data_IF_884060707082
#
_entry.id   IF_884060707082
#
_cell.length_a   1.000
_cell.length_b   1.000
_cell.length_c   1.000
_cell.angle_alpha   90.00
_cell.angle_beta   90.00
_cell.angle_gamma   90.00
#
_symmetry.space_group_name_H-M   'P 1'
#
loop_
_entity.id
_entity.type
_entity.pdbx_description
1 polymer ?
#
# COMPACT_ATOMS: atom_id res chain seq x y z
N UNK A 1 16.95 27.57 -21.96
CA UNK A 1 15.50 28.18 -21.95
C UNK A 1 14.71 27.01 -22.29
N UNK A 2 14.57 26.62 -23.51
CA UNK A 2 13.47 26.12 -23.89
C UNK A 2 13.62 24.74 -23.25
N UNK A 3 14.76 24.06 -23.58
CA UNK A 3 15.35 22.67 -23.11
C UNK A 3 14.76 22.36 -21.84
N UNK A 4 14.55 23.45 -20.73
CA UNK A 4 14.62 23.16 -19.22
C UNK A 4 13.33 23.23 -19.30
N UNK A 5 12.61 23.99 -19.68
CA UNK A 5 10.92 24.12 -19.92
C UNK A 5 10.70 23.19 -20.39
N UNK A 6 10.81 22.58 -21.62
CA UNK A 6 10.14 21.16 -22.22
C UNK A 6 10.67 20.01 -21.35
N UNK A 7 11.89 20.38 -20.43
CA UNK A 7 12.46 18.96 -19.48
C UNK A 7 11.01 18.83 -18.23
N UNK A 8 10.83 20.30 -17.70
CA UNK A 8 10.25 20.41 -16.44
C UNK A 8 8.57 20.06 -17.13
N UNK A 9 7.84 20.32 -18.26
CA UNK A 9 6.74 19.82 -18.53
C UNK A 9 6.62 18.47 -18.43
N UNK A 10 7.31 17.89 -18.93
CA UNK A 10 7.55 16.06 -19.41
C UNK A 10 7.44 15.42 -17.62
N UNK A 11 8.10 16.20 -16.79
CA UNK A 11 8.02 16.02 -15.63
C UNK A 11 6.61 15.91 -14.75
N UNK A 12 6.41 16.79 -15.02
CA UNK A 12 5.09 17.65 -14.37
C UNK A 12 4.40 16.34 -15.39
N UNK A 13 3.77 15.76 -16.42
CA UNK A 13 3.19 14.80 -17.18
C UNK A 13 3.22 13.55 -16.71
N UNK A 14 4.52 13.23 -16.32
CA UNK A 14 4.92 11.62 -15.94
C UNK A 14 3.93 11.57 -14.58
N UNK A 15 4.39 12.98 -14.04
CA UNK A 15 3.34 12.67 -12.50
C UNK A 15 1.63 11.98 -12.60
N UNK A 16 1.21 12.39 -13.62
CA UNK A 16 -0.30 12.12 -13.84
C UNK A 16 -0.81 10.74 -14.46
N UNK A 17 0.24 9.76 -14.53
CA UNK A 17 0.23 8.42 -15.13
C UNK A 17 0.32 7.60 -13.80
N UNK A 18 0.26 7.69 -12.45
CA UNK A 18 0.34 6.85 -11.21
C UNK A 18 -0.65 6.34 -10.48
N UNK A 19 -1.57 6.26 -11.56
CA UNK A 19 -3.11 5.06 -11.17
C UNK A 19 -2.74 3.83 -10.99
N UNK A 20 -1.44 3.33 -10.37
CA UNK A 20 -1.10 2.24 -10.32
C UNK A 20 -2.28 1.64 -9.23
N UNK A 21 -2.51 2.05 -8.18
CA UNK A 21 -3.32 1.27 -7.09
C UNK A 21 -4.55 0.73 -7.32
N UNK A 22 -4.33 -0.68 -6.98
CA UNK A 22 -5.27 -2.06 -7.21
C UNK A 22 -6.74 -1.49 -6.54
N UNK A 23 -7.74 -1.51 -8.31
CA UNK A 23 -8.46 -1.13 -7.70
C UNK A 23 -9.57 -1.87 -7.49
N UNK A 24 -9.28 -3.25 -7.40
CA UNK A 24 -10.24 -4.40 -6.96
C UNK A 24 -10.00 -4.77 -5.34
N UNK A 25 -9.15 -3.59 -4.35
CA UNK A 25 -9.58 -3.70 -3.64
C UNK A 25 -10.10 -2.81 -3.35
N UNK A 26 -10.53 -1.41 -3.27
CA UNK A 26 -11.29 -0.87 -3.12
C UNK A 26 -12.44 -0.79 -3.21
N UNK A 27 -12.68 -1.26 -4.60
CA UNK A 27 -13.79 -1.39 -5.53
C UNK A 27 -15.00 -2.63 -4.37
N UNK A 28 -13.90 -3.42 -3.26
CA UNK A 28 -14.54 -4.27 -2.41
C UNK A 28 -15.02 -3.18 -1.24
N UNK A 29 -14.14 -2.29 -0.77
CA UNK A 29 -14.34 -1.57 0.57
C UNK A 29 -15.35 -0.42 -0.22
N UNK A 30 -15.87 -0.06 -1.15
CA UNK A 30 -16.63 0.89 -1.63
C UNK A 30 -17.97 -0.01 -1.55
N UNK A 31 -18.05 -0.87 -1.91
CA UNK A 31 -18.98 -1.92 -2.16
C UNK A 31 -19.77 -2.26 -0.69
N UNK A 32 -19.12 -2.55 0.76
CA UNK A 32 -19.71 -2.75 1.53
C UNK A 32 -18.94 -1.57 2.98
N UNK A 33 -20.19 -1.41 3.56
CA UNK A 33 -19.95 -0.65 5.13
C UNK A 33 -19.13 -1.60 5.91
N UNK A 34 -18.03 -1.83 5.73
CA UNK A 34 -17.01 -3.48 6.76
C UNK A 34 -16.35 -2.34 7.51
N UNK A 35 -15.96 -3.15 8.60
CA UNK A 35 -15.18 -2.85 9.32
C UNK A 35 -13.52 -3.15 8.98
N UNK A 36 -12.77 -1.91 8.64
CA UNK A 36 -11.37 -1.66 7.90
C UNK A 36 -10.65 -1.91 9.46
N UNK A 37 -9.72 -2.98 9.44
CA UNK A 37 -8.78 -2.96 10.55
C UNK A 37 -7.06 -2.46 9.71
N UNK A 38 -6.42 -2.00 10.23
CA UNK A 38 -4.67 -1.34 9.63
C UNK A 38 -4.34 -2.02 11.26
N UNK A 39 -2.78 -3.34 9.91
CA UNK A 39 -2.29 -3.49 10.77
C UNK A 39 -0.95 -3.36 10.13
N UNK A 40 0.00 -2.25 11.46
CA UNK A 40 1.33 -2.22 11.08
C UNK A 40 2.25 -3.16 11.34
N UNK A 41 3.77 -2.91 11.02
CA UNK A 41 4.50 -4.13 11.23
C UNK A 41 4.46 -4.58 12.81
N UNK A 42 4.86 -3.55 13.67
CA UNK A 42 4.65 -3.59 15.09
C UNK A 42 3.71 -4.63 15.48
N UNK A 43 2.05 -4.36 14.77
CA UNK A 43 1.15 -5.29 15.21
C UNK A 43 1.17 -6.91 14.50
N UNK A 44 1.75 -6.83 13.47
CA UNK A 44 1.31 -8.48 12.51
C UNK A 44 2.82 -8.91 13.38
N UNK A 45 3.75 -8.32 14.12
CA UNK A 45 4.99 -8.99 14.60
C UNK A 45 3.94 -9.43 16.16
N UNK A 46 3.26 -9.40 16.26
CA UNK A 46 2.38 -9.39 18.01
C UNK A 46 1.64 -10.65 17.50
N UNK A 47 1.09 -11.08 16.14
CA UNK A 47 0.47 -12.21 15.71
C UNK A 47 1.67 -13.44 15.73
N UNK A 48 3.20 -13.18 15.62
CA UNK A 48 4.22 -14.30 15.74
C UNK A 48 4.26 -14.61 17.18
N UNK A 49 2.76 -15.49 17.58
CA UNK A 49 2.93 -15.75 19.17
C UNK A 49 4.36 -16.59 19.32
N UNK A 50 4.97 -17.32 18.23
CA UNK A 50 5.88 -18.22 18.35
C UNK A 50 7.50 -18.27 18.23
N UNK A 51 7.53 -16.80 17.93
CA UNK A 51 8.46 -15.91 17.35
C UNK A 51 9.54 -16.88 16.58
N UNK A 52 8.88 -17.09 15.23
CA UNK A 52 9.03 -18.01 14.09
C UNK A 52 9.74 -16.72 13.23
N UNK A 53 11.37 -17.16 13.58
CA UNK A 53 12.07 -16.32 12.28
C UNK A 53 11.14 -16.41 11.07
N UNK A 54 10.99 -17.28 10.20
CA UNK A 54 10.24 -17.06 9.22
C UNK A 54 9.30 -16.06 8.82
N UNK A 55 8.37 -15.85 9.71
CA UNK A 55 7.46 -15.20 10.27
C UNK A 55 8.10 -13.56 10.17
N UNK A 56 8.90 -13.46 10.68
CA UNK A 56 9.22 -12.19 10.92
C UNK A 56 10.21 -11.81 9.41
N UNK A 57 10.93 -12.79 8.69
CA UNK A 57 11.39 -12.53 7.73
C UNK A 57 10.18 -11.96 6.63
N UNK A 58 8.90 -12.90 6.15
CA UNK A 58 7.80 -12.83 5.66
C UNK A 58 7.49 -11.45 5.81
N UNK A 59 7.22 -11.08 7.28
CA UNK A 59 6.65 -9.90 6.94
C UNK A 59 7.75 -8.33 6.82
N UNK A 60 9.05 -8.97 6.78
CA UNK A 60 10.12 -7.55 7.00
C UNK A 60 9.92 -6.73 6.19
N UNK A 61 9.72 -6.57 4.79
CA UNK A 61 9.18 -5.32 4.51
C UNK A 61 7.51 -5.20 4.20
N UNK A 62 6.63 -5.63 4.94
CA UNK A 62 5.55 -4.49 4.70
C UNK A 62 5.44 -3.94 6.14
N UNK A 63 4.62 -2.74 5.23
CA UNK A 63 4.88 -1.49 5.87
C UNK A 63 3.58 -1.57 6.60
N UNK A 64 2.02 -1.83 6.05
CA UNK A 64 0.84 -2.38 6.64
C UNK A 64 0.53 -2.93 5.67
N UNK A 65 -0.54 -4.07 6.56
CA UNK A 65 -1.56 -4.93 6.42
C UNK A 65 -3.48 -4.14 6.34
N UNK A 66 -4.12 -4.34 5.09
CA UNK A 66 -5.24 -3.35 5.78
C UNK A 66 -6.32 -4.84 5.82
N UNK A 67 -7.21 -5.21 6.89
CA UNK A 67 -8.11 -6.17 6.34
C UNK A 67 -9.37 -5.37 6.17
N UNK A 68 -10.35 -5.95 5.41
CA UNK A 68 -11.93 -5.85 5.23
C UNK A 68 -12.57 -6.68 5.65
N UNK A 69 -13.55 -6.38 6.69
CA UNK A 69 -14.24 -7.41 7.43
C UNK A 69 -15.79 -7.08 7.07
N UNK A 70 -16.22 -7.56 6.36
CA UNK A 70 -17.53 -7.45 5.64
C UNK A 70 -18.65 -8.55 5.88
#
# INVERSE_FOLDING_TARGET
MKKILSAAALILFCGTLSFAQSKTTQALDDKFEGLSLYFYKNTLRMLNQKNDPDFDALIKDIEKMKFLLI
#
